data_IF_188715103162
#
_entry.id   IF_188715103162
#
_cell.length_a   1.000
_cell.length_b   1.000
_cell.length_c   1.000
_cell.angle_alpha   90.00
_cell.angle_beta   90.00
_cell.angle_gamma   90.00
#
_symmetry.space_group_name_H-M   'P 1'
#
loop_
_entity.id
_entity.type
_entity.pdbx_description
1 polymer ?
#
# COMPACT_ATOMS: atom_id res chain seq x y z
N UNK A 1 -4.84 -5.05 -9.19
CA UNK A 1 -4.43 -4.11 -8.79
C UNK A 1 -4.87 -2.68 -9.83
N UNK A 2 -4.30 -1.56 -9.37
CA UNK A 2 -4.40 -0.23 -9.96
C UNK A 2 -3.24 0.65 -9.81
N UNK A 3 -2.70 1.06 -10.71
CA UNK A 3 -1.91 1.91 -10.59
C UNK A 3 -2.60 3.54 -10.98
N UNK A 4 -2.46 4.32 -9.70
CA UNK A 4 -2.46 5.92 -9.71
C UNK A 4 -1.89 6.41 -10.77
N UNK A 5 -2.99 7.11 -12.00
CA UNK A 5 -1.85 7.90 -12.50
C UNK A 5 -2.04 9.60 -12.31
N UNK A 6 -3.61 10.01 -11.66
CA UNK A 6 -3.71 11.08 -11.11
C UNK A 6 -4.84 11.03 -10.16
N UNK A 7 -4.65 11.79 -9.01
CA UNK A 7 -5.75 12.14 -7.69
C UNK A 7 -5.24 11.15 -6.98
N UNK A 8 -6.28 11.45 -6.00
CA UNK A 8 -5.52 10.62 -4.46
C UNK A 8 -6.82 9.27 -3.70
N UNK A 9 -6.08 8.39 -3.34
CA UNK A 9 -6.92 7.49 -2.71
C UNK A 9 -6.61 7.22 -1.32
N UNK A 10 -7.62 7.00 -0.53
CA UNK A 10 -7.71 6.91 0.86
C UNK A 10 -7.82 5.27 1.31
N UNK A 11 -6.93 4.33 2.04
CA UNK A 11 -6.80 3.47 2.31
C UNK A 11 -7.13 3.12 3.59
N UNK A 12 -8.64 2.77 3.99
CA UNK A 12 -9.05 2.39 5.39
C UNK A 12 -9.10 0.57 5.83
N UNK A 13 -8.81 0.60 7.32
CA UNK A 13 -8.93 -0.98 7.26
C UNK A 13 -10.12 -0.53 8.29
N UNK A 14 -11.49 -1.94 8.64
CA UNK A 14 -12.34 -2.19 9.54
C UNK A 14 -11.24 -2.73 10.61
N UNK A 15 -11.55 -2.71 12.06
CA UNK A 15 -10.98 -3.23 12.92
C UNK A 15 -12.08 -2.68 14.04
N UNK A 16 -12.29 -3.83 15.02
CA UNK A 16 -13.22 -3.57 16.30
C UNK A 16 -14.35 -2.88 15.93
N UNK A 17 -15.27 -2.95 14.67
CA UNK A 17 -16.31 -2.20 14.21
C UNK A 17 -16.02 -0.42 13.80
N UNK A 18 -14.63 -0.23 13.79
CA UNK A 18 -14.29 0.98 13.36
C UNK A 18 -13.83 1.06 11.85
N UNK A 19 -13.55 2.47 11.17
CA UNK A 19 -12.58 2.21 9.92
C UNK A 19 -11.06 3.04 10.47
N UNK A 20 -9.81 2.44 10.03
CA UNK A 20 -8.86 3.46 10.50
C UNK A 20 -8.03 3.36 9.05
N UNK A 21 -7.57 4.67 8.85
CA UNK A 21 -7.24 4.85 7.95
C UNK A 21 -6.09 4.55 8.15
N UNK A 22 -5.38 4.14 7.15
CA UNK A 22 -3.60 3.48 7.41
C UNK A 22 -2.74 4.27 6.07
N UNK A 23 -3.12 4.59 5.12
CA UNK A 23 -2.46 5.83 4.07
C UNK A 23 -3.22 6.23 3.49
N UNK A 24 -2.78 7.21 2.53
CA UNK A 24 -3.39 8.06 1.64
C UNK A 24 -2.27 8.25 0.30
N UNK A 25 -2.48 7.36 -1.11
CA UNK A 25 -2.11 7.26 -2.20
C UNK A 25 -2.12 8.41 -3.03
N UNK A 26 -1.32 8.89 -3.73
CA UNK A 26 -0.99 9.44 -5.05
C UNK A 26 -0.72 8.77 -6.13
N UNK A 27 -0.27 9.54 -7.43
CA UNK A 27 0.11 9.37 -8.72
C UNK A 27 1.12 8.77 -8.55
N UNK A 28 1.72 7.69 -9.44
CA UNK A 28 2.53 6.88 -9.01
C UNK A 28 2.74 5.10 -8.06
N UNK A 29 1.57 5.47 -7.23
CA UNK A 29 1.27 4.73 -6.34
C UNK A 29 0.18 3.44 -6.53
N UNK A 30 0.28 2.22 -6.07
CA UNK A 30 -0.15 1.15 -6.55
C UNK A 30 -1.38 0.29 -5.67
N UNK A 31 -2.52 0.68 -6.11
CA UNK A 31 -3.53 -0.13 -4.91
C UNK A 31 -3.78 -1.67 -5.64
N UNK A 32 -3.88 -2.52 -3.86
CA UNK A 32 -4.39 -3.66 -4.40
C UNK A 32 -2.90 -4.65 -4.72
N UNK A 33 -1.41 -3.70 -4.74
CA UNK A 33 -0.34 -4.51 -5.28
C UNK A 33 -0.23 -6.06 -4.54
N UNK A 34 -0.26 -6.12 -2.81
CA UNK A 34 -0.43 -7.47 -2.29
C UNK A 34 -1.17 -8.30 -3.12
N UNK A 35 -2.45 -8.35 -3.22
CA UNK A 35 -3.84 -8.94 -3.44
C UNK A 35 -3.26 -9.52 -5.01
N UNK A 36 -2.97 -8.88 -5.52
CA UNK A 36 -2.49 -9.08 -6.71
C UNK A 36 -1.01 -10.29 -7.16
N UNK A 37 -0.43 -10.38 -5.86
CA UNK A 37 0.97 -11.00 -5.86
C UNK A 37 0.17 -12.63 -5.27
N UNK A 38 -0.49 -12.28 -3.69
CA UNK A 38 -1.12 -13.06 -2.77
C UNK A 38 -2.60 -12.87 -2.14
N UNK A 39 -3.31 -13.25 -3.28
CA UNK A 39 -4.65 -13.41 -3.50
C UNK A 39 -5.63 -13.42 -1.97
N UNK A 40 -5.36 -13.08 -1.31
CA UNK A 40 -6.42 -13.52 -0.30
C UNK A 40 -7.14 -12.41 0.10
N UNK A 41 -8.76 -12.29 0.57
CA UNK A 41 -9.75 -11.54 1.10
C UNK A 41 -8.76 -10.34 1.16
N UNK A 42 -9.36 -8.94 0.45
CA UNK A 42 -9.44 -8.08 0.78
C UNK A 42 -9.52 -7.30 2.15
N UNK A 43 -9.01 -7.21 3.23
CA UNK A 43 -9.16 -6.96 4.41
C UNK A 43 -9.64 -5.17 4.74
N UNK A 44 -8.96 -4.61 3.82
CA UNK A 44 -8.70 -3.29 3.30
C UNK A 44 -10.03 -2.31 2.58
N UNK A 45 -10.48 -1.36 2.50
CA UNK A 45 -11.24 -0.26 1.43
C UNK A 45 -10.56 0.71 0.94
N UNK A 46 -10.17 0.57 -0.21
CA UNK A 46 -9.48 1.81 -0.90
C UNK A 46 -10.86 2.98 -1.51
N UNK A 47 -10.73 4.08 -0.98
CA UNK A 47 -11.59 5.45 -1.71
C UNK A 47 -11.03 6.48 -2.24
N UNK A 48 -11.25 6.95 -3.75
CA UNK A 48 -11.09 7.88 -4.16
C UNK A 48 -11.47 9.03 -3.53
N UNK A 49 -10.56 10.30 -3.00
CA UNK A 49 -10.76 11.40 -2.00
C UNK A 49 -10.65 12.88 -2.79
N UNK A 50 -9.86 12.84 -4.00
CA UNK A 50 -9.57 13.59 -5.39
C UNK A 50 -11.14 14.07 -5.92
N UNK A 51 -11.38 15.02 -6.31
CA UNK A 51 -12.72 15.13 -7.25
C UNK A 51 -12.63 14.10 -8.79
N UNK A 52 -11.36 13.98 -9.05
CA UNK A 52 -11.30 13.26 -10.14
C UNK A 52 -9.98 12.14 -9.81
N UNK A 53 -9.76 11.15 -10.03
CA UNK A 53 -8.65 10.18 -9.81
C UNK A 53 -8.91 9.46 -11.76
N UNK A 54 -7.65 8.76 -12.49
CA UNK A 54 -7.48 8.47 -13.38
C UNK A 54 -6.24 6.79 -12.76
N UNK A 55 -6.82 5.55 -12.86
CA UNK A 55 -6.35 4.73 -12.29
C UNK A 55 -6.49 3.49 -13.70
N UNK A 56 -5.20 2.90 -13.54
CA UNK A 56 -4.56 1.53 -15.04
C UNK A 56 -5.11 0.20 -14.06
N UNK A 57 -5.53 -0.26 -14.51
CA UNK A 57 -5.65 -1.40 -13.66
C UNK A 57 -5.72 -3.06 -14.53
N UNK A 58 -5.02 -3.93 -13.46
CA UNK A 58 -4.75 -5.36 -14.65
C UNK A 58 -4.93 -5.99 -13.70
N UNK A 59 -5.66 -7.10 -13.99
CA UNK A 59 -6.21 -8.07 -13.14
C UNK A 59 -5.19 -8.96 -12.79
N UNK A 60 -5.27 -10.26 -11.92
CA UNK A 60 -4.38 -11.06 -11.28
C UNK A 60 -3.87 -11.97 -12.54
N UNK A 61 -4.82 -12.37 -13.28
CA UNK A 61 -4.53 -13.42 -14.33
C UNK A 61 -3.74 -12.91 -15.35
N UNK A 62 -3.93 -11.26 -15.67
CA UNK A 62 -3.39 -10.80 -16.75
C UNK A 62 -2.10 -10.33 -16.64
N UNK A 63 -2.05 -10.34 -14.70
CA UNK A 63 -0.50 -9.62 -14.56
C UNK A 63 0.37 -11.33 -14.70
N UNK A 64 -0.70 -11.81 -14.02
CA UNK A 64 0.59 -13.82 -13.98
C UNK A 64 0.66 -13.63 -15.67
N UNK A 65 0.12 -13.61 -16.27
CA UNK A 65 0.63 -13.76 -18.27
C UNK A 65 1.74 -12.84 -18.80
N UNK A 66 1.42 -11.65 -17.88
CA UNK A 66 2.58 -10.83 -18.32
C UNK A 66 3.61 -11.11 -17.90
N UNK A 67 3.75 -11.44 -16.37
CA UNK A 67 5.33 -11.93 -15.90
C UNK A 67 5.52 -13.29 -16.95
N UNK A 68 4.81 -13.93 -17.20
CA UNK A 68 5.35 -15.36 -17.86
C UNK A 68 5.97 -15.23 -19.26
N UNK A 69 5.10 -14.30 -19.50
CA UNK A 69 5.54 -13.78 -21.43
C UNK A 69 7.04 -13.17 -21.47
N UNK A 70 7.17 -12.41 -20.83
CA UNK A 70 8.84 -12.00 -20.56
C UNK A 70 9.35 -12.44 -19.10
N UNK A 71 9.99 -12.89 -18.82
CA UNK A 71 10.78 -13.56 -17.55
C UNK A 71 11.46 -12.46 -16.82
N UNK A 72 12.59 -11.74 -18.21
CA UNK A 72 13.11 -10.32 -17.47
C UNK A 72 12.64 -9.22 -17.33
N UNK A 73 11.49 -8.74 -18.23
CA UNK A 73 10.73 -7.98 -17.70
C UNK A 73 9.72 -8.07 -16.64
N UNK A 74 8.92 -9.52 -16.47
CA UNK A 74 8.33 -9.59 -15.25
C UNK A 74 9.21 -9.32 -14.02
N UNK A 75 10.60 -10.22 -13.93
CA UNK A 75 11.19 -9.82 -12.62
C UNK A 75 11.59 -8.71 -12.43
N UNK A 76 11.80 -7.21 -13.07
CA UNK A 76 11.88 -5.81 -12.99
C UNK A 76 10.80 -5.47 -12.24
N UNK A 77 9.49 -5.58 -13.27
CA UNK A 77 8.64 -5.33 -12.32
C UNK A 77 7.84 -5.80 -10.95
N UNK A 78 8.41 -7.34 -10.30
CA UNK A 78 7.80 -7.51 -9.68
C UNK A 78 9.17 -6.87 -8.54
N UNK A 79 10.33 -6.65 -8.77
CA UNK A 79 11.43 -5.98 -7.94
C UNK A 79 11.00 -4.29 -7.69
N UNK A 80 10.49 -3.45 -8.88
CA UNK A 80 9.98 -2.51 -8.66
C UNK A 80 8.73 -2.27 -7.61
N UNK A 81 7.78 -3.78 -7.95
CA UNK A 81 6.61 -3.84 -6.63
C UNK A 81 7.04 -4.00 -5.61
N UNK A 82 7.96 -4.72 -5.15
CA UNK A 82 8.41 -5.16 -3.90
C UNK A 82 9.47 -4.03 -3.15
N UNK A 83 9.98 -3.15 -4.12
CA UNK A 83 10.78 -1.51 -3.75
C UNK A 83 9.33 -0.70 -2.88
N UNK A 84 8.48 -0.80 -3.78
CA UNK A 84 7.05 -0.11 -3.28
C UNK A 84 6.69 -0.72 -2.16
N UNK A 85 6.77 -1.64 -1.85
CA UNK A 85 5.59 -2.52 -0.58
C UNK A 85 6.68 -1.68 0.74
N UNK A 86 8.07 -2.47 -0.04
CA UNK A 86 9.00 -1.69 1.10
C UNK A 86 9.68 -0.40 1.60
N UNK A 87 8.98 0.21 0.39
CA UNK A 87 8.69 1.80 0.97
C UNK A 87 7.67 2.13 1.93
N UNK A 88 6.28 1.72 1.81
CA UNK A 88 5.19 1.48 2.32
C UNK A 88 5.36 0.92 3.68
N UNK A 89 6.22 -0.57 4.11
CA UNK A 89 6.20 -0.77 5.22
C UNK A 89 7.25 0.23 6.24
N UNK A 90 8.14 0.55 5.35
CA UNK A 90 9.02 1.52 5.96
C UNK A 90 8.31 2.96 7.12
N UNK A 91 7.36 3.24 5.80
CA UNK A 91 6.65 4.48 6.46
C UNK A 91 5.68 4.10 7.75
N UNK A 92 5.01 2.90 7.49
CA UNK A 92 4.19 2.36 8.88
C UNK A 92 4.99 2.22 9.66
N UNK A 93 6.18 1.93 9.90
CA UNK A 93 7.26 1.64 10.63
C UNK A 93 7.20 2.96 11.95
N UNK A 94 7.99 3.88 10.60
CA UNK A 94 8.26 5.10 10.84
C UNK A 94 7.22 5.86 11.42
N UNK A 95 5.82 5.36 11.34
CA UNK A 95 4.58 6.35 12.04
C UNK A 95 4.97 5.30 13.07
N UNK A 96 4.20 4.54 13.04
CA UNK A 96 4.19 3.27 14.85
C UNK A 96 5.17 4.18 15.59
N UNK A 97 6.32 3.44 15.53
CA UNK A 97 7.43 4.39 16.18
C UNK A 97 7.72 5.92 17.09
N UNK A 98 6.59 6.26 16.11
CA UNK A 98 6.50 8.04 15.93
C UNK A 98 5.65 8.07 16.91
N UNK A 99 4.66 7.14 16.93
CA UNK A 99 3.51 6.83 17.41
C UNK A 99 3.50 6.77 19.17
N UNK A 100 4.22 5.68 18.91
CA UNK A 100 4.86 5.28 20.25
C UNK A 100 5.76 6.23 21.42
N UNK A 101 6.15 6.62 20.03
CA UNK A 101 7.06 7.75 21.01
C UNK A 101 6.25 8.53 22.15
N UNK A 102 5.50 8.84 21.03
CA UNK A 102 4.27 10.36 21.65
C UNK A 102 3.92 9.70 22.79
N UNK A 103 3.77 8.79 22.75
CA UNK A 103 2.42 7.98 23.74
C UNK A 103 3.39 7.69 24.99
N UNK A 104 4.60 7.85 24.80
CA UNK A 104 5.24 6.81 26.09
C UNK A 104 6.78 7.88 26.06
N UNK A 105 6.97 9.09 25.89
CA UNK A 105 7.84 9.56 26.07
C UNK A 105 8.50 10.36 27.11
N UNK A 106 7.76 10.29 28.39
CA UNK A 106 8.04 10.06 30.02
C UNK A 106 8.47 9.07 30.04
N UNK A 107 7.94 7.48 30.04
CA UNK A 107 9.10 6.47 29.88
C UNK A 107 10.08 6.15 29.95
N UNK A 108 10.21 6.39 28.53
CA UNK A 108 11.43 5.99 27.78
C UNK A 108 12.75 6.96 27.98
N UNK A 109 12.01 8.29 28.03
CA UNK A 109 13.45 9.15 28.54
C UNK A 109 13.96 9.02 29.90
N UNK A 110 13.39 8.20 30.78
CA UNK A 110 13.77 7.62 32.02
C UNK A 110 14.28 6.66 32.29
N UNK A 111 14.58 6.20 31.23
CA UNK A 111 15.16 4.50 30.98
C UNK A 111 16.03 4.98 30.11
N UNK A 112 16.55 5.24 29.44
CA UNK A 112 17.62 5.96 28.81
C UNK A 112 18.16 7.19 29.07
#
# INVERSE_FOLDING_TARGET
MSLIISGEVSVKISANGENIKVAKLESGDVVGGISIIDPKKASATARIVSEEAQLWEISADDFNEFLLADLNEGFEILKELAKMLCKRLRTYNERMLHSMYDERNHYLEQDY
#
